data_IF_413082810838
#
_entry.id   IF_413082810838
#
_cell.length_a   1.000
_cell.length_b   1.000
_cell.length_c   1.000
_cell.angle_alpha   90.00
_cell.angle_beta   90.00
_cell.angle_gamma   90.00
#
_symmetry.space_group_name_H-M   'P 1'
#
loop_
_entity.id
_entity.type
_entity.pdbx_description
1 polymer ?
2 non-polymer ?
3 water ?
#
# COMPACT_ATOMS: atom_id res chain seq x y z
N UNK A 2 21.00 -4.97 -2.05
CA UNK A 2 22.07 -5.99 -2.16
C UNK A 2 21.84 -7.20 -1.27
N UNK A 3 22.24 -7.07 0.00
CA UNK A 3 22.08 -8.17 0.93
C UNK A 3 20.64 -8.29 1.38
N UNK A 4 20.37 -9.32 2.18
CA UNK A 4 19.01 -9.59 2.65
C UNK A 4 18.54 -8.49 3.59
N UNK A 5 19.46 -7.86 4.32
CA UNK A 5 19.07 -6.82 5.27
C UNK A 5 18.45 -5.63 4.55
N UNK A 6 19.03 -5.23 3.42
CA UNK A 6 18.45 -4.14 2.64
C UNK A 6 17.06 -4.49 2.16
N UNK A 7 16.86 -5.74 1.72
CA UNK A 7 15.53 -6.17 1.29
C UNK A 7 14.54 -6.13 2.45
N UNK A 8 14.96 -6.58 3.64
CA UNK A 8 14.07 -6.54 4.79
C UNK A 8 13.69 -5.11 5.13
N UNK A 9 14.66 -4.19 5.12
CA UNK A 9 14.36 -2.80 5.40
C UNK A 9 13.40 -2.23 4.37
N UNK A 10 13.63 -2.54 3.09
CA UNK A 10 12.75 -2.03 2.03
C UNK A 10 11.33 -2.54 2.21
N UNK A 11 11.18 -3.84 2.49
CA UNK A 11 9.86 -4.41 2.70
C UNK A 11 9.15 -3.82 3.91
N UNK A 12 9.89 -3.60 5.01
CA UNK A 12 9.29 -3.03 6.21
C UNK A 12 8.99 -1.55 6.08
N UNK A 13 9.69 -0.83 5.21
CA UNK A 13 9.47 0.60 5.05
C UNK A 13 8.46 0.94 3.96
N UNK A 14 8.29 0.07 2.96
CA UNK A 14 7.35 0.31 1.88
C UNK A 14 5.99 -0.33 2.14
N UNK A 15 5.79 -0.95 3.30
CA UNK A 15 4.53 -1.60 3.62
C UNK A 15 3.48 -0.65 4.17
N UNK A 16 3.88 0.30 5.01
CA UNK A 16 2.94 1.27 5.59
C UNK A 16 3.58 2.65 5.50
N UNK A 17 2.86 3.59 4.89
CA UNK A 17 3.34 4.96 4.76
C UNK A 17 2.40 5.91 5.49
N UNK A 18 1.10 5.80 5.25
CA UNK A 18 0.11 6.64 5.89
C UNK A 18 -1.02 5.85 6.56
N UNK A 19 -1.21 4.58 6.19
CA UNK A 19 -2.26 3.78 6.81
C UNK A 19 -2.07 3.74 8.31
N UNK A 20 -0.85 3.96 8.80
CA UNK A 20 -0.61 3.98 10.23
C UNK A 20 -1.44 5.04 10.93
N UNK A 21 -1.91 6.05 10.20
CA UNK A 21 -2.73 7.11 10.77
C UNK A 21 -4.22 6.87 10.58
N UNK A 22 -4.63 6.14 9.54
CA UNK A 22 -6.03 5.80 9.31
C UNK A 22 -6.43 4.48 9.94
N UNK A 23 -5.47 3.72 10.48
CA UNK A 23 -5.77 2.43 11.07
C UNK A 23 -6.68 2.58 12.29
N UNK A 24 -6.41 3.54 13.17
CA UNK A 24 -7.36 3.77 14.27
C UNK A 24 -8.76 4.12 13.80
N UNK A 25 -8.87 4.85 12.69
CA UNK A 25 -10.19 5.14 12.13
C UNK A 25 -10.88 3.85 11.68
N UNK A 26 -10.11 2.92 11.11
CA UNK A 26 -10.67 1.62 10.76
C UNK A 26 -11.11 0.86 11.99
N UNK A 27 -10.31 0.90 13.06
CA UNK A 27 -10.72 0.25 14.30
C UNK A 27 -11.99 0.84 14.88
N UNK A 28 -12.15 2.15 14.80
CA UNK A 28 -13.37 2.78 15.29
C UNK A 28 -14.61 2.26 14.59
N UNK A 29 -14.45 1.70 13.38
CA UNK A 29 -15.56 1.13 12.62
C UNK A 29 -15.68 -0.38 12.81
N UNK A 30 -14.56 -1.08 12.96
CA UNK A 30 -14.56 -2.53 13.09
C UNK A 30 -14.68 -3.00 14.54
N UNK A 31 -14.10 -2.27 15.48
CA UNK A 31 -13.96 -2.73 16.84
C UNK A 31 -12.59 -3.36 17.06
N UNK A 32 -12.26 -3.55 18.34
CA UNK A 32 -10.94 -4.05 18.70
C UNK A 32 -10.74 -5.48 18.21
N UNK A 33 -11.67 -6.38 18.53
CA UNK A 33 -11.51 -7.78 18.15
C UNK A 33 -11.49 -7.93 16.64
N UNK A 34 -12.48 -7.36 15.96
CA UNK A 34 -12.55 -7.49 14.50
C UNK A 34 -11.33 -6.85 13.85
N UNK A 35 -10.91 -5.69 14.33
CA UNK A 35 -9.74 -5.04 13.76
C UNK A 35 -8.48 -5.87 13.90
N UNK A 36 -8.24 -6.40 15.10
CA UNK A 36 -7.05 -7.21 15.32
C UNK A 36 -7.09 -8.45 14.44
N UNK A 37 -8.23 -9.14 14.42
CA UNK A 37 -8.33 -10.36 13.61
C UNK A 37 -8.11 -10.06 12.14
N UNK A 38 -8.71 -8.98 11.64
CA UNK A 38 -8.53 -8.63 10.24
C UNK A 38 -7.08 -8.28 9.93
N UNK A 39 -6.41 -7.52 10.80
CA UNK A 39 -5.02 -7.20 10.54
C UNK A 39 -4.16 -8.46 10.48
N UNK A 40 -4.32 -9.37 11.45
CA UNK A 40 -3.53 -10.59 11.41
C UNK A 40 -3.84 -11.46 10.19
N UNK A 41 -5.12 -11.67 9.89
CA UNK A 41 -5.49 -12.49 8.74
C UNK A 41 -4.96 -11.90 7.44
N UNK A 42 -5.11 -10.60 7.25
CA UNK A 42 -4.61 -9.94 6.05
C UNK A 42 -3.09 -9.88 6.00
N UNK A 43 -2.41 -9.82 7.14
CA UNK A 43 -0.96 -9.89 7.14
C UNK A 43 -0.49 -11.23 6.64
N UNK A 44 -1.08 -12.32 7.15
CA UNK A 44 -0.74 -13.64 6.65
C UNK A 44 -1.07 -13.77 5.16
N UNK A 45 -2.23 -13.30 4.75
CA UNK A 45 -2.62 -13.42 3.34
C UNK A 45 -1.70 -12.60 2.43
N UNK A 46 -1.31 -11.40 2.87
CA UNK A 46 -0.39 -10.60 2.08
C UNK A 46 0.99 -11.21 1.99
N UNK A 47 1.48 -11.80 3.09
CA UNK A 47 2.74 -12.53 3.01
C UNK A 47 2.63 -13.68 2.02
N UNK A 48 1.51 -14.40 2.02
CA UNK A 48 1.33 -15.49 1.08
C UNK A 48 1.34 -14.99 -0.36
N UNK A 49 0.62 -13.90 -0.63
CA UNK A 49 0.59 -13.36 -1.98
C UNK A 49 1.96 -12.84 -2.42
N UNK A 50 2.72 -12.23 -1.50
CA UNK A 50 4.08 -11.83 -1.83
C UNK A 50 4.95 -13.04 -2.16
N UNK A 51 4.77 -14.14 -1.42
CA UNK A 51 5.50 -15.36 -1.74
C UNK A 51 5.13 -15.87 -3.12
N UNK A 52 3.84 -15.82 -3.47
CA UNK A 52 3.42 -16.24 -4.80
C UNK A 52 4.05 -15.38 -5.88
N UNK A 53 4.08 -14.06 -5.66
CA UNK A 53 4.69 -13.16 -6.63
C UNK A 53 6.17 -13.46 -6.79
N UNK A 54 6.85 -13.73 -5.67
CA UNK A 54 8.26 -14.11 -5.74
C UNK A 54 8.47 -15.40 -6.50
N UNK A 55 7.60 -16.39 -6.29
CA UNK A 55 7.71 -17.65 -7.04
C UNK A 55 7.54 -17.38 -8.52
N UNK A 56 6.55 -16.57 -8.90
CA UNK A 56 6.35 -16.27 -10.31
C UNK A 56 7.54 -15.53 -10.91
N UNK A 57 8.09 -14.56 -10.17
CA UNK A 57 9.25 -13.82 -10.66
C UNK A 57 10.45 -14.73 -10.86
N UNK A 58 10.70 -15.62 -9.90
CA UNK A 58 11.81 -16.55 -10.01
C UNK A 58 11.59 -17.49 -11.19
N UNK A 59 10.36 -17.98 -11.37
CA UNK A 59 10.06 -18.86 -12.48
C UNK A 59 10.32 -18.18 -13.81
N UNK A 60 9.86 -16.94 -13.96
CA UNK A 60 10.08 -16.21 -15.20
C UNK A 60 11.58 -15.98 -15.44
N UNK A 61 12.31 -15.57 -14.39
CA UNK A 61 13.73 -15.32 -14.57
C UNK A 61 14.48 -16.58 -14.96
N UNK A 62 14.16 -17.72 -14.35
CA UNK A 62 14.80 -18.97 -14.74
C UNK A 62 14.41 -19.37 -16.17
N UNK A 63 13.14 -19.21 -16.51
CA UNK A 63 12.68 -19.54 -17.86
C UNK A 63 13.37 -18.69 -18.92
N UNK A 64 13.75 -17.46 -18.57
CA UNK A 64 14.46 -16.61 -19.52
C UNK A 64 15.96 -16.86 -19.53
N UNK A 65 16.55 -17.16 -18.37
CA UNK A 65 17.97 -17.49 -18.32
C UNK A 65 18.28 -18.79 -19.05
N UNK A 66 17.39 -19.78 -18.96
CA UNK A 66 17.60 -21.02 -19.69
C UNK A 66 17.65 -20.80 -21.19
N UNK A 67 17.11 -19.67 -21.67
CA UNK A 67 17.20 -19.27 -23.07
C UNK A 67 18.28 -18.23 -23.31
N UNK A 68 19.14 -17.98 -22.32
CA UNK A 68 20.25 -17.03 -22.42
C UNK A 68 19.77 -15.61 -22.66
N UNK A 69 18.60 -15.24 -22.15
CA UNK A 69 18.12 -13.87 -22.28
C UNK A 69 18.98 -12.94 -21.44
N UNK A 70 19.17 -11.71 -21.93
CA UNK A 70 20.11 -10.79 -21.32
C UNK A 70 19.43 -9.81 -20.35
N UNK A 71 18.26 -9.30 -20.72
CA UNK A 71 17.54 -8.29 -19.94
C UNK A 71 18.20 -6.92 -20.05
N UNK A 72 19.36 -6.84 -20.69
CA UNK A 72 20.11 -5.58 -20.83
C UNK A 72 20.16 -4.80 -19.53
N UNK A 73 20.21 -5.52 -18.40
CA UNK A 73 20.30 -4.88 -17.09
C UNK A 73 19.14 -3.91 -16.84
N UNK A 74 17.91 -4.43 -16.85
CA UNK A 74 16.74 -3.62 -16.55
C UNK A 74 15.83 -4.39 -15.59
N UNK A 75 15.16 -3.65 -14.72
CA UNK A 75 14.25 -4.28 -13.76
C UNK A 75 13.17 -5.03 -14.50
N UNK A 76 12.91 -6.27 -14.09
CA UNK A 76 11.85 -7.08 -14.68
C UNK A 76 10.55 -6.72 -13.99
N UNK A 77 9.79 -5.80 -14.58
CA UNK A 77 8.57 -5.35 -13.96
C UNK A 77 7.52 -6.45 -13.95
N UNK A 78 6.50 -6.27 -13.11
CA UNK A 78 5.48 -7.30 -12.92
C UNK A 78 4.76 -7.62 -14.23
N UNK A 79 4.42 -6.61 -15.02
CA UNK A 79 3.74 -6.87 -16.28
C UNK A 79 4.63 -7.63 -17.25
N UNK A 80 5.94 -7.37 -17.25
CA UNK A 80 6.85 -8.15 -18.09
C UNK A 80 6.86 -9.62 -17.67
N UNK A 81 6.93 -9.89 -16.37
CA UNK A 81 6.89 -11.26 -15.88
C UNK A 81 5.60 -11.93 -16.32
N UNK A 82 4.47 -11.25 -16.12
CA UNK A 82 3.18 -11.83 -16.45
C UNK A 82 3.05 -12.06 -17.95
N UNK A 83 3.58 -11.15 -18.77
CA UNK A 83 3.57 -11.35 -20.22
C UNK A 83 4.37 -12.59 -20.60
N UNK A 84 5.61 -12.66 -20.13
CA UNK A 84 6.46 -13.78 -20.52
C UNK A 84 6.02 -15.10 -19.93
N UNK A 85 5.17 -15.08 -18.92
CA UNK A 85 4.77 -16.31 -18.24
C UNK A 85 3.37 -16.78 -18.64
N UNK A 86 2.48 -15.88 -19.08
CA UNK A 86 1.10 -16.27 -19.34
C UNK A 86 0.51 -15.73 -20.64
N UNK A 87 1.09 -14.73 -21.28
CA UNK A 87 0.60 -14.22 -22.54
C UNK A 87 0.33 -12.73 -22.49
N UNK A 88 -0.15 -12.23 -23.64
CA UNK A 88 -0.34 -10.79 -23.80
C UNK A 88 -1.58 -10.28 -23.09
N UNK A 89 -2.65 -11.06 -23.06
CA UNK A 89 -3.85 -10.62 -22.36
C UNK A 89 -3.59 -10.42 -20.88
N UNK A 90 -2.89 -11.36 -20.24
CA UNK A 90 -2.49 -11.18 -18.86
C UNK A 90 -1.51 -10.02 -18.71
N UNK A 91 -0.67 -9.77 -19.71
CA UNK A 91 0.16 -8.58 -19.68
C UNK A 91 -0.69 -7.32 -19.57
N UNK A 92 -1.70 -7.20 -20.43
CA UNK A 92 -2.55 -6.02 -20.42
C UNK A 92 -3.27 -5.90 -19.08
N UNK A 93 -3.81 -7.01 -18.59
CA UNK A 93 -4.54 -6.98 -17.33
C UNK A 93 -3.64 -6.51 -16.19
N UNK A 94 -2.47 -7.15 -16.05
CA UNK A 94 -1.56 -6.77 -14.98
C UNK A 94 -1.08 -5.34 -15.10
N UNK A 95 -0.70 -4.94 -16.32
CA UNK A 95 -0.25 -3.57 -16.53
C UNK A 95 -1.32 -2.57 -16.10
N UNK A 96 -2.55 -2.75 -16.59
CA UNK A 96 -3.60 -1.80 -16.28
C UNK A 96 -3.84 -1.74 -14.79
N UNK A 97 -4.03 -2.89 -14.14
CA UNK A 97 -4.35 -2.89 -12.72
C UNK A 97 -3.22 -2.32 -11.89
N UNK A 98 -1.98 -2.76 -12.17
CA UNK A 98 -0.84 -2.30 -11.39
C UNK A 98 -0.60 -0.81 -11.54
N UNK A 99 -0.62 -0.29 -12.77
CA UNK A 99 -0.43 1.14 -12.99
C UNK A 99 -1.55 1.97 -12.37
N UNK A 100 -2.81 1.55 -12.51
CA UNK A 100 -3.90 2.29 -11.89
C UNK A 100 -3.74 2.31 -10.37
N UNK A 101 -3.41 1.17 -9.77
CA UNK A 101 -3.25 1.13 -8.32
C UNK A 101 -2.10 2.02 -7.88
N UNK A 102 -0.99 2.00 -8.61
CA UNK A 102 0.14 2.86 -8.25
C UNK A 102 -0.20 4.34 -8.40
N UNK A 103 -0.93 4.72 -9.44
CA UNK A 103 -1.36 6.10 -9.60
C UNK A 103 -2.23 6.53 -8.42
N UNK A 104 -3.20 5.69 -8.05
CA UNK A 104 -4.07 6.04 -6.94
C UNK A 104 -3.33 6.03 -5.61
N UNK A 105 -2.34 5.15 -5.46
CA UNK A 105 -1.51 5.19 -4.26
C UNK A 105 -0.71 6.47 -4.15
N UNK A 106 -0.12 6.92 -5.26
CA UNK A 106 0.59 8.20 -5.25
C UNK A 106 -0.35 9.35 -4.91
N UNK A 107 -1.58 9.31 -5.45
CA UNK A 107 -2.59 10.28 -5.05
C UNK A 107 -2.82 10.21 -3.55
N UNK A 108 -2.86 8.99 -3.00
CA UNK A 108 -3.09 8.79 -1.57
C UNK A 108 -1.96 9.42 -0.76
N UNK A 109 -0.72 9.23 -1.18
CA UNK A 109 0.41 9.86 -0.49
C UNK A 109 0.37 11.38 -0.57
N UNK A 110 0.00 11.94 -1.72
CA UNK A 110 -0.14 13.38 -1.81
C UNK A 110 -1.21 13.89 -0.85
N UNK A 111 -2.36 13.21 -0.80
CA UNK A 111 -3.42 13.59 0.12
C UNK A 111 -2.93 13.49 1.57
N UNK A 112 -2.17 12.43 1.87
CA UNK A 112 -1.66 12.25 3.23
C UNK A 112 -0.71 13.38 3.61
N UNK A 113 0.18 13.77 2.70
CA UNK A 113 1.07 14.89 2.99
C UNK A 113 0.28 16.17 3.23
N UNK A 114 -0.71 16.43 2.38
CA UNK A 114 -1.51 17.64 2.54
C UNK A 114 -2.24 17.64 3.88
N UNK A 115 -2.80 16.50 4.26
CA UNK A 115 -3.51 16.43 5.54
C UNK A 115 -2.55 16.58 6.71
N UNK A 116 -1.39 15.94 6.65
CA UNK A 116 -0.46 15.96 7.77
C UNK A 116 0.12 17.35 8.00
N UNK A 117 0.51 18.05 6.93
CA UNK A 117 1.13 19.36 7.14
C UNK A 117 0.16 20.32 7.80
N UNK A 118 -1.15 20.13 7.61
CA UNK A 118 -2.13 21.04 8.18
C UNK A 118 -2.03 21.10 9.70
N UNK A 119 -1.51 20.03 10.33
CA UNK A 119 -1.48 19.96 11.78
C UNK A 119 -0.20 20.54 12.38
N UNK A 120 0.77 20.94 11.55
CA UNK A 120 1.87 21.78 12.01
C UNK A 120 1.54 23.25 11.80
N UNK A 121 0.94 23.57 10.65
CA UNK A 121 0.62 24.94 10.27
C UNK A 121 -0.80 24.92 9.70
N UNK A 122 -1.77 25.34 10.51
CA UNK A 122 -3.16 25.37 10.09
C UNK A 122 -3.54 26.70 9.44
N UNK A 123 -2.59 27.63 9.27
CA UNK A 123 -2.89 28.91 8.67
C UNK A 123 -3.38 28.78 7.23
N UNK A 124 -3.07 27.67 6.57
CA UNK A 124 -3.50 27.42 5.21
C UNK A 124 -4.40 26.19 5.18
N UNK A 125 -5.47 26.28 4.40
CA UNK A 125 -6.38 25.14 4.25
C UNK A 125 -5.67 23.97 3.58
N UNK A 126 -6.25 22.78 3.76
CA UNK A 126 -5.60 21.59 3.24
C UNK A 126 -5.49 21.61 1.72
N UNK A 127 -6.30 22.42 1.05
CA UNK A 127 -6.23 22.51 -0.41
C UNK A 127 -4.98 23.28 -0.86
N UNK A 128 -4.65 24.36 -0.14
CA UNK A 128 -3.41 25.08 -0.44
C UNK A 128 -2.21 24.19 -0.19
N UNK A 129 -2.23 23.42 0.89
CA UNK A 129 -1.16 22.46 1.15
C UNK A 129 -1.11 21.40 0.07
N UNK A 130 -2.27 20.98 -0.44
CA UNK A 130 -2.28 20.05 -1.55
C UNK A 130 -1.61 20.65 -2.78
N UNK A 131 -1.89 21.92 -3.08
CA UNK A 131 -1.20 22.57 -4.19
C UNK A 131 0.32 22.57 -3.98
N UNK A 132 0.75 23.00 -2.80
CA UNK A 132 2.19 23.15 -2.54
C UNK A 132 2.89 21.81 -2.66
N UNK A 133 2.33 20.78 -2.02
CA UNK A 133 2.95 19.47 -2.05
C UNK A 133 2.78 18.76 -3.38
N UNK A 134 1.76 19.12 -4.16
CA UNK A 134 1.69 18.62 -5.52
C UNK A 134 2.82 19.18 -6.36
N UNK A 135 3.14 20.47 -6.18
CA UNK A 135 4.32 21.01 -6.84
C UNK A 135 5.60 20.31 -6.36
N UNK A 136 5.72 20.10 -5.05
CA UNK A 136 6.90 19.43 -4.51
C UNK A 136 7.04 18.02 -5.07
N UNK A 137 5.93 17.31 -5.24
CA UNK A 137 5.98 15.96 -5.78
C UNK A 137 6.24 15.97 -7.28
N UNK A 138 5.67 16.94 -8.00
CA UNK A 138 5.99 17.09 -9.42
C UNK A 138 7.47 17.37 -9.62
N UNK A 139 8.12 17.97 -8.62
CA UNK A 139 9.56 18.14 -8.69
C UNK A 139 10.29 16.81 -8.80
N UNK A 140 9.65 15.70 -8.39
CA UNK A 140 10.30 14.39 -8.41
C UNK A 140 10.46 13.82 -9.81
N UNK A 141 9.85 14.44 -10.83
CA UNK A 141 9.96 13.90 -12.18
C UNK A 141 11.41 13.87 -12.63
N UNK A 142 12.21 14.86 -12.23
CA UNK A 142 13.60 14.95 -12.65
C UNK A 142 14.46 13.83 -12.08
N UNK A 143 14.01 13.14 -11.04
CA UNK A 143 14.77 12.05 -10.43
C UNK A 143 14.55 10.81 -11.28
N UNK A 144 15.61 10.17 -11.81
CA UNK A 144 15.40 9.02 -12.70
C UNK A 144 14.72 7.84 -12.01
N UNK A 145 15.28 7.37 -10.90
CA UNK A 145 14.77 6.20 -10.21
C UNK A 145 14.99 6.37 -8.71
N UNK A 146 14.51 5.39 -7.95
CA UNK A 146 14.63 5.40 -6.49
C UNK A 146 15.22 4.09 -5.95
N UNK A 147 15.37 3.07 -6.79
CA UNK A 147 15.90 1.79 -6.37
C UNK A 147 17.31 1.91 -5.81
N UNK A 148 18.08 2.86 -6.34
CA UNK A 148 19.49 2.97 -5.99
C UNK A 148 19.69 3.29 -4.50
N UNK A 149 18.66 3.79 -3.84
CA UNK A 149 18.80 4.33 -2.50
C UNK A 149 18.39 3.31 -1.44
N UNK A 150 19.24 3.16 -0.42
CA UNK A 150 18.99 2.32 0.75
C UNK A 150 18.75 3.12 2.01
N UNK A 151 19.30 4.34 2.08
CA UNK A 151 19.01 5.24 3.18
C UNK A 151 17.51 5.50 3.26
N UNK A 152 16.87 5.69 2.11
CA UNK A 152 15.44 5.98 2.08
C UNK A 152 14.62 4.81 2.61
N UNK A 153 15.21 3.62 2.74
CA UNK A 153 14.54 2.48 3.35
C UNK A 153 14.82 2.37 4.84
N UNK A 154 16.10 2.32 5.23
CA UNK A 154 16.37 2.11 6.66
C UNK A 154 16.32 3.40 7.46
N UNK A 155 15.90 4.51 6.86
CA UNK A 155 15.47 5.68 7.61
C UNK A 155 13.95 5.78 7.67
N UNK A 156 13.27 5.47 6.56
CA UNK A 156 11.82 5.45 6.57
C UNK A 156 11.26 4.43 7.56
N UNK A 157 11.94 3.30 7.71
CA UNK A 157 11.52 2.35 8.73
C UNK A 157 11.60 2.97 10.12
N UNK A 158 12.67 3.71 10.41
CA UNK A 158 12.78 4.39 11.70
C UNK A 158 11.67 5.42 11.88
N UNK A 159 11.37 6.18 10.82
CA UNK A 159 10.28 7.15 10.93
C UNK A 159 8.95 6.48 11.24
N UNK A 160 8.64 5.38 10.54
CA UNK A 160 7.40 4.67 10.82
C UNK A 160 7.37 4.11 12.23
N UNK A 161 8.49 3.55 12.69
CA UNK A 161 8.54 3.03 14.05
C UNK A 161 8.30 4.13 15.07
N UNK A 162 8.94 5.29 14.87
CA UNK A 162 8.76 6.40 15.80
C UNK A 162 7.32 6.87 15.81
N UNK A 163 6.70 6.97 14.63
CA UNK A 163 5.31 7.42 14.58
C UNK A 163 4.40 6.44 15.30
N UNK A 164 4.59 5.14 15.06
CA UNK A 164 3.73 4.15 15.72
C UNK A 164 3.89 4.19 17.22
N UNK A 165 5.13 4.25 17.71
CA UNK A 165 5.34 4.26 19.16
C UNK A 165 4.90 5.57 19.78
N UNK A 166 5.03 6.70 19.07
CA UNK A 166 4.48 7.95 19.58
C UNK A 166 2.97 7.83 19.72
N UNK A 167 2.29 7.31 18.69
CA UNK A 167 0.85 7.11 18.78
C UNK A 167 0.50 6.29 20.00
N UNK A 168 1.17 5.14 20.17
CA UNK A 168 0.87 4.25 21.28
C UNK A 168 1.06 4.94 22.62
N UNK A 169 2.25 5.53 22.83
CA UNK A 169 2.57 6.10 24.13
C UNK A 169 1.69 7.31 24.44
N UNK A 170 1.47 8.18 23.44
CA UNK A 170 0.63 9.35 23.67
C UNK A 170 -0.80 8.94 23.98
N UNK A 171 -1.34 7.95 23.26
CA UNK A 171 -2.69 7.49 23.54
C UNK A 171 -2.78 6.90 24.94
N UNK A 172 -1.80 6.10 25.34
CA UNK A 172 -1.83 5.52 26.68
C UNK A 172 -1.70 6.58 27.76
N UNK A 173 -0.84 7.58 27.57
CA UNK A 173 -0.65 8.61 28.59
C UNK A 173 -1.85 9.53 28.68
N UNK A 174 -2.45 9.88 27.55
CA UNK A 174 -3.59 10.80 27.56
C UNK A 174 -4.75 10.22 28.37
N UNK A 175 -5.03 8.94 28.18
CA UNK A 175 -6.11 8.29 28.89
C UNK A 175 -7.46 8.63 28.32
N UNK A 176 -8.38 7.66 28.34
CA UNK A 176 -9.72 7.89 27.80
C UNK A 176 -10.54 8.70 28.79
N UNK A 177 -11.31 9.65 28.27
CA UNK A 177 -12.13 10.52 29.11
C UNK A 177 -13.40 9.79 29.56
N UNK A 178 -14.09 10.40 30.53
CA UNK A 178 -15.31 9.80 31.05
C UNK A 178 -16.41 9.75 30.00
N UNK A 179 -16.39 10.67 29.04
CA UNK A 179 -17.44 10.76 28.02
C UNK A 179 -17.14 9.90 26.80
N UNK A 180 -16.05 9.12 26.83
CA UNK A 180 -15.71 8.30 25.68
C UNK A 180 -16.76 7.21 25.49
N UNK A 181 -16.92 6.77 24.25
CA UNK A 181 -17.80 5.66 23.91
C UNK A 181 -17.06 4.72 22.97
N UNK A 182 -17.32 3.41 23.13
CA UNK A 182 -16.67 2.37 22.34
C UNK A 182 -17.76 1.50 21.72
N UNK A 183 -18.24 1.91 20.55
CA UNK A 183 -19.26 1.15 19.83
C UNK A 183 -18.60 0.29 18.77
N UNK A 184 -18.96 -0.99 18.75
CA UNK A 184 -18.43 -1.92 17.78
C UNK A 184 -19.09 -1.74 16.43
N UNK A 185 -19.33 -2.84 15.71
CA UNK A 185 -20.01 -2.72 14.41
C UNK A 185 -21.40 -2.13 14.55
N UNK A 186 -21.60 -0.93 13.99
CA UNK A 186 -22.90 -0.28 13.97
C UNK A 186 -23.66 -0.52 12.68
N UNK A 187 -22.98 -0.40 11.54
CA UNK A 187 -23.57 -0.72 10.25
C UNK A 187 -22.52 -1.41 9.41
N UNK A 188 -22.95 -2.35 8.57
CA UNK A 188 -22.01 -3.13 7.77
C UNK A 188 -21.16 -2.25 6.87
N UNK A 189 -21.65 -1.08 6.48
CA UNK A 189 -20.88 -0.20 5.61
C UNK A 189 -19.58 0.21 6.28
N UNK A 190 -19.66 0.70 7.52
CA UNK A 190 -18.46 1.12 8.23
C UNK A 190 -17.55 -0.07 8.53
N UNK A 191 -18.14 -1.20 8.93
CA UNK A 191 -17.36 -2.39 9.20
C UNK A 191 -16.53 -2.81 8.00
N UNK A 192 -17.17 -2.91 6.83
CA UNK A 192 -16.46 -3.34 5.64
C UNK A 192 -15.55 -2.25 5.09
N UNK A 193 -15.84 -0.97 5.35
CA UNK A 193 -14.88 0.07 5.02
C UNK A 193 -13.59 -0.10 5.81
N UNK A 194 -13.71 -0.39 7.12
CA UNK A 194 -12.51 -0.64 7.91
C UNK A 194 -11.77 -1.89 7.46
N UNK A 195 -12.53 -2.96 7.16
CA UNK A 195 -11.90 -4.18 6.68
C UNK A 195 -11.16 -3.94 5.37
N UNK A 196 -11.74 -3.17 4.46
CA UNK A 196 -11.08 -2.84 3.21
C UNK A 196 -9.86 -1.95 3.43
N UNK A 197 -9.93 -1.05 4.41
CA UNK A 197 -8.74 -0.26 4.73
C UNK A 197 -7.60 -1.15 5.21
N UNK A 198 -7.91 -2.14 6.05
CA UNK A 198 -6.87 -3.08 6.48
C UNK A 198 -6.33 -3.87 5.29
N UNK A 199 -7.24 -4.32 4.41
CA UNK A 199 -6.82 -5.02 3.20
C UNK A 199 -5.86 -4.17 2.38
N UNK A 200 -6.18 -2.88 2.26
CA UNK A 200 -5.27 -1.96 1.58
C UNK A 200 -3.93 -1.87 2.31
N UNK A 201 -3.98 -1.84 3.64
CA UNK A 201 -2.75 -1.73 4.43
C UNK A 201 -1.80 -2.90 4.12
N UNK A 202 -2.33 -4.11 4.09
CA UNK A 202 -1.48 -5.29 3.90
C UNK A 202 -1.63 -5.86 2.50
N UNK A 203 -0.59 -6.55 2.04
CA UNK A 203 -0.63 -7.23 0.77
C UNK A 203 0.64 -7.16 -0.04
N UNK A 204 1.40 -6.07 0.08
CA UNK A 204 2.62 -5.91 -0.68
C UNK A 204 2.69 -4.60 -1.43
N UNK A 205 1.53 -4.02 -1.74
CA UNK A 205 1.45 -2.72 -2.39
C UNK A 205 2.09 -2.74 -3.78
N UNK A 206 2.04 -3.89 -4.43
CA UNK A 206 2.43 -4.01 -5.84
C UNK A 206 3.83 -3.47 -6.08
N UNK A 207 4.74 -3.75 -5.15
CA UNK A 207 6.13 -3.31 -5.29
C UNK A 207 7.04 -4.48 -4.96
N UNK A 208 6.49 -5.69 -4.96
CA UNK A 208 7.27 -6.86 -4.57
C UNK A 208 8.42 -7.13 -5.54
N UNK A 209 8.13 -7.21 -6.84
CA UNK A 209 9.19 -7.47 -7.80
C UNK A 209 10.23 -6.37 -7.80
N UNK A 210 9.82 -5.13 -7.51
CA UNK A 210 10.73 -4.00 -7.48
C UNK A 210 11.65 -4.04 -6.26
N UNK A 211 11.15 -4.50 -5.11
CA UNK A 211 12.01 -4.73 -3.95
C UNK A 211 12.84 -5.99 -4.11
N UNK A 212 12.46 -6.88 -5.02
CA UNK A 212 13.13 -8.18 -5.18
C UNK A 212 14.24 -8.15 -6.21
N UNK A 213 14.11 -7.35 -7.27
CA UNK A 213 15.14 -7.30 -8.29
C UNK A 213 16.49 -6.85 -7.73
N UNK A 214 16.48 -6.06 -6.66
CA UNK A 214 17.71 -5.55 -6.08
C UNK A 214 18.45 -6.57 -5.24
N UNK A 215 17.85 -7.73 -4.99
CA UNK A 215 18.47 -8.74 -4.14
C UNK A 215 19.43 -9.61 -4.93
N UNK A 216 20.57 -9.94 -4.31
CA UNK A 216 21.51 -10.86 -4.93
C UNK A 216 20.89 -12.23 -5.12
N UNK A 217 20.16 -12.71 -4.12
CA UNK A 217 19.56 -14.05 -4.13
C UNK A 217 18.08 -13.90 -3.77
N UNK A 218 17.23 -13.60 -4.75
CA UNK A 218 15.81 -13.33 -4.44
C UNK A 218 15.06 -14.52 -3.87
N UNK A 219 15.69 -15.69 -3.75
CA UNK A 219 15.01 -16.85 -3.20
C UNK A 219 14.60 -16.65 -1.74
N UNK A 220 15.35 -15.85 -0.98
CA UNK A 220 15.07 -15.66 0.43
C UNK A 220 13.99 -14.60 0.68
N UNK A 221 13.53 -13.92 -0.37
CA UNK A 221 12.48 -12.92 -0.19
C UNK A 221 11.25 -13.51 0.49
N UNK A 222 11.00 -14.81 0.29
CA UNK A 222 9.84 -15.43 0.92
C UNK A 222 9.86 -15.22 2.43
N UNK A 223 10.99 -15.50 3.07
CA UNK A 223 11.11 -15.33 4.50
C UNK A 223 11.35 -13.87 4.89
N UNK A 224 12.09 -13.13 4.06
CA UNK A 224 12.38 -11.74 4.40
C UNK A 224 11.09 -10.93 4.48
N UNK A 225 10.19 -11.11 3.51
CA UNK A 225 8.94 -10.35 3.54
C UNK A 225 8.06 -10.81 4.69
N UNK A 226 8.08 -12.10 5.03
CA UNK A 226 7.29 -12.57 6.16
C UNK A 226 7.76 -11.91 7.46
N UNK A 227 9.08 -11.84 7.66
CA UNK A 227 9.60 -11.18 8.85
C UNK A 227 9.30 -9.68 8.85
N UNK A 228 9.40 -9.04 7.67
CA UNK A 228 9.05 -7.63 7.58
C UNK A 228 7.58 -7.40 7.92
N UNK A 229 6.71 -8.30 7.46
CA UNK A 229 5.29 -8.20 7.78
C UNK A 229 5.05 -8.39 9.28
N UNK A 230 5.79 -9.31 9.89
CA UNK A 230 5.66 -9.50 11.34
C UNK A 230 6.04 -8.21 12.07
N UNK A 231 7.15 -7.59 11.65
CA UNK A 231 7.56 -6.34 12.29
C UNK A 231 6.53 -5.23 12.06
N UNK A 232 5.98 -5.16 10.84
CA UNK A 232 4.97 -4.14 10.56
C UNK A 232 3.72 -4.37 11.39
N UNK A 233 3.34 -5.63 11.61
CA UNK A 233 2.23 -5.91 12.52
C UNK A 233 2.57 -5.46 13.94
N UNK A 234 3.80 -5.73 14.40
CA UNK A 234 4.21 -5.25 15.70
C UNK A 234 4.09 -3.73 15.79
N UNK A 235 4.38 -3.03 14.70
CA UNK A 235 4.25 -1.58 14.70
C UNK A 235 2.80 -1.14 14.74
N UNK A 236 1.96 -1.75 13.90
CA UNK A 236 0.60 -1.23 13.68
C UNK A 236 -0.37 -1.64 14.76
N UNK A 237 -0.32 -2.90 15.21
CA UNK A 237 -1.29 -3.37 16.20
C UNK A 237 -1.31 -2.51 17.46
N UNK A 238 -0.17 -2.22 18.10
CA UNK A 238 -0.22 -1.44 19.35
C UNK A 238 -0.70 -0.01 19.14
N UNK A 239 -0.21 0.67 18.10
CA UNK A 239 -0.60 2.06 17.88
C UNK A 239 -2.10 2.17 17.64
N UNK A 240 -2.63 1.37 16.71
CA UNK A 240 -4.05 1.41 16.43
C UNK A 240 -4.87 1.03 17.66
N UNK A 241 -4.46 -0.03 18.36
CA UNK A 241 -5.21 -0.47 19.53
C UNK A 241 -5.26 0.61 20.59
N UNK A 242 -4.11 1.24 20.88
CA UNK A 242 -4.08 2.26 21.92
C UNK A 242 -4.86 3.50 21.51
N UNK A 243 -4.71 3.94 20.25
CA UNK A 243 -5.43 5.13 19.81
C UNK A 243 -6.94 4.90 19.89
N UNK A 244 -7.39 3.70 19.50
CA UNK A 244 -8.82 3.40 19.61
C UNK A 244 -9.24 3.34 21.07
N UNK A 245 -8.51 2.60 21.90
CA UNK A 245 -8.86 2.51 23.31
C UNK A 245 -9.01 3.89 23.93
N UNK A 246 -8.17 4.83 23.51
CA UNK A 246 -8.27 6.18 24.06
C UNK A 246 -9.43 6.95 23.45
N UNK A 247 -9.38 7.23 22.15
CA UNK A 247 -10.38 8.05 21.48
C UNK A 247 -11.33 7.16 20.68
N UNK A 248 -12.00 6.25 21.37
CA UNK A 248 -13.07 5.48 20.76
C UNK A 248 -14.29 6.33 20.43
N UNK A 249 -14.86 6.06 19.26
CA UNK A 249 -16.09 6.63 18.72
C UNK A 249 -15.87 8.09 18.30
N UNK A 250 -14.71 8.68 18.57
CA UNK A 250 -14.37 10.00 18.08
C UNK A 250 -13.45 9.94 16.86
N UNK A 251 -12.89 8.76 16.57
CA UNK A 251 -12.07 8.57 15.38
C UNK A 251 -12.89 8.41 14.12
N UNK A 252 -14.20 8.16 14.25
CA UNK A 252 -15.05 8.01 13.07
C UNK A 252 -15.06 9.27 12.22
N UNK A 253 -15.13 10.44 12.87
CA UNK A 253 -15.08 11.72 12.18
C UNK A 253 -13.69 12.30 12.10
N UNK A 254 -12.68 11.58 12.58
CA UNK A 254 -11.27 12.02 12.53
C UNK A 254 -10.47 10.90 11.89
N UNK A 255 -10.32 10.96 10.56
CA UNK A 255 -9.56 9.95 9.84
C UNK A 255 -8.10 9.95 10.30
N UNK A 256 -7.46 11.12 10.30
CA UNK A 256 -6.09 11.21 10.77
C UNK A 256 -6.04 11.09 12.29
N UNK A 257 -5.15 10.23 12.77
CA UNK A 257 -4.98 10.00 14.20
C UNK A 257 -4.25 11.14 14.90
N UNK A 258 -3.57 12.00 14.15
CA UNK A 258 -2.86 13.13 14.74
C UNK A 258 -3.74 14.34 14.96
N UNK A 259 -4.96 14.34 14.41
CA UNK A 259 -5.88 15.45 14.64
C UNK A 259 -6.44 15.45 16.06
N UNK A 260 -6.36 14.32 16.76
CA UNK A 260 -6.95 14.19 18.08
C UNK A 260 -5.92 14.40 19.19
N UNK A 261 -4.72 13.86 19.02
CA UNK A 261 -3.73 13.92 20.09
C UNK A 261 -3.33 15.37 20.36
N UNK A 262 -3.04 15.73 21.60
CA UNK A 262 -2.67 17.12 21.88
C UNK A 262 -1.40 17.52 21.15
N UNK A 263 -1.37 18.77 20.71
CA UNK A 263 -0.20 19.27 19.98
C UNK A 263 0.97 19.44 20.94
N UNK A 264 2.15 18.97 20.51
CA UNK A 264 3.35 19.07 21.32
C UNK A 264 4.55 18.85 20.40
N UNK A 265 5.74 18.99 20.97
CA UNK A 265 6.95 18.76 20.20
C UNK A 265 7.01 17.37 19.59
N UNK A 266 6.58 16.36 20.34
CA UNK A 266 6.56 15.00 19.80
C UNK A 266 5.59 14.87 18.64
N UNK A 267 4.42 15.50 18.73
CA UNK A 267 3.49 15.45 17.60
C UNK A 267 4.05 16.16 16.38
N UNK A 268 4.74 17.29 16.59
CA UNK A 268 5.38 17.97 15.46
C UNK A 268 6.45 17.09 14.83
N UNK A 269 7.25 16.42 15.66
CA UNK A 269 8.26 15.50 15.13
C UNK A 269 7.61 14.37 14.34
N UNK A 270 6.52 13.81 14.87
CA UNK A 270 5.82 12.74 14.16
C UNK A 270 5.30 13.24 12.81
N UNK A 271 4.72 14.44 12.78
CA UNK A 271 4.19 14.97 11.53
C UNK A 271 5.32 15.18 10.53
N UNK A 272 6.44 15.73 10.98
CA UNK A 272 7.56 15.99 10.08
C UNK A 272 8.09 14.68 9.51
N UNK A 273 8.28 13.67 10.38
CA UNK A 273 8.80 12.39 9.91
C UNK A 273 7.83 11.71 8.95
N UNK A 274 6.52 11.75 9.24
CA UNK A 274 5.55 11.18 8.32
C UNK A 274 5.54 11.91 6.98
N UNK A 275 5.64 13.25 7.00
CA UNK A 275 5.70 13.99 5.75
C UNK A 275 6.91 13.58 4.93
N UNK A 276 8.08 13.50 5.57
CA UNK A 276 9.28 13.04 4.87
C UNK A 276 9.17 11.61 4.38
N UNK A 277 8.42 10.77 5.08
CA UNK A 277 8.18 9.39 4.67
C UNK A 277 7.26 9.28 3.46
N UNK A 278 6.16 10.02 3.43
CA UNK A 278 5.31 9.99 2.25
C UNK A 278 5.93 10.71 1.06
N UNK A 279 6.77 11.72 1.29
CA UNK A 279 7.49 12.35 0.19
C UNK A 279 8.43 11.39 -0.52
N UNK A 280 8.86 10.33 0.16
CA UNK A 280 9.66 9.29 -0.46
C UNK A 280 8.82 8.13 -0.96
N UNK A 281 7.73 7.79 -0.26
CA UNK A 281 6.81 6.77 -0.75
C UNK A 281 6.18 7.17 -2.07
N UNK A 282 5.84 8.45 -2.24
CA UNK A 282 5.30 8.93 -3.50
C UNK A 282 6.28 8.66 -4.63
N UNK A 283 7.56 8.99 -4.42
CA UNK A 283 8.55 8.74 -5.46
C UNK A 283 8.72 7.27 -5.74
N UNK A 284 8.80 6.46 -4.68
CA UNK A 284 9.01 5.02 -4.83
C UNK A 284 7.81 4.34 -5.49
N UNK A 285 6.62 4.94 -5.41
CA UNK A 285 5.44 4.42 -6.06
C UNK A 285 5.19 5.00 -7.45
N UNK A 286 5.74 6.18 -7.75
CA UNK A 286 5.53 6.82 -9.03
C UNK A 286 6.64 6.55 -10.04
N UNK A 287 7.83 6.16 -9.57
CA UNK A 287 8.89 5.80 -10.50
C UNK A 287 8.44 4.68 -11.42
N UNK A 288 7.78 3.64 -10.91
CA UNK A 288 7.24 2.60 -11.80
C UNK A 288 6.26 3.15 -12.81
N UNK A 289 5.39 4.10 -12.40
CA UNK A 289 4.46 4.72 -13.34
C UNK A 289 5.20 5.55 -14.38
N UNK A 290 6.22 6.30 -13.96
CA UNK A 290 7.02 7.08 -14.88
C UNK A 290 7.74 6.22 -15.90
N UNK A 291 8.24 5.05 -15.51
CA UNK A 291 8.93 4.16 -16.43
C UNK A 291 7.96 3.59 -17.48
N UNK A 292 6.79 3.14 -17.05
CA UNK A 292 5.83 2.57 -18.00
C UNK A 292 5.30 3.67 -18.93
N UNK A 293 5.08 4.87 -18.40
CA UNK A 293 4.62 5.96 -19.25
C UNK A 293 5.60 6.20 -20.39
N UNK A 294 6.89 6.34 -20.06
CA UNK A 294 7.93 6.54 -21.06
C UNK A 294 8.08 5.35 -22.00
N UNK A 295 7.90 4.13 -21.52
CA UNK A 295 7.93 2.96 -22.41
C UNK A 295 6.79 2.98 -23.42
N UNK A 296 5.56 3.27 -22.97
CA UNK A 296 4.45 3.35 -23.91
C UNK A 296 4.65 4.48 -24.92
N UNK A 297 5.01 5.68 -24.45
CA UNK A 297 5.17 6.80 -25.38
C UNK A 297 6.45 6.69 -26.20
N UNK A 298 7.31 5.73 -25.90
CA UNK A 298 8.51 5.52 -26.69
C UNK A 298 9.65 6.45 -26.36
N UNK A 299 9.55 7.17 -25.26
CA UNK A 299 10.61 8.09 -24.85
C UNK A 299 11.66 7.40 -23.99
N UNK A 300 11.28 6.33 -23.30
CA UNK A 300 12.22 5.58 -22.49
C UNK A 300 13.35 5.01 -23.32
N UNK A 301 14.58 5.09 -22.81
CA UNK A 301 15.72 4.44 -23.46
C UNK A 301 16.28 3.34 -22.58
N UNK A 305 18.37 14.81 -19.79
CA UNK A 305 17.28 14.30 -18.96
C UNK A 305 16.16 15.33 -18.86
N UNK A 306 16.50 16.61 -19.09
CA UNK A 306 15.49 17.66 -19.01
C UNK A 306 14.38 17.44 -20.01
N UNK A 307 14.73 17.09 -21.25
CA UNK A 307 13.70 16.81 -22.25
C UNK A 307 12.90 15.56 -21.91
N UNK A 308 13.58 14.50 -21.44
CA UNK A 308 12.88 13.30 -21.01
C UNK A 308 12.05 13.55 -19.77
N UNK A 309 12.61 14.30 -18.81
CA UNK A 309 11.87 14.57 -17.57
C UNK A 309 10.60 15.35 -17.85
N UNK A 310 10.65 16.32 -18.76
CA UNK A 310 9.47 17.09 -19.10
C UNK A 310 8.36 16.19 -19.64
N UNK A 311 8.72 15.08 -20.27
CA UNK A 311 7.74 14.14 -20.80
C UNK A 311 7.05 13.34 -19.71
N UNK A 312 7.53 13.41 -18.46
CA UNK A 312 6.87 12.73 -17.35
C UNK A 312 5.73 13.55 -16.75
N UNK A 313 5.63 14.83 -17.09
CA UNK A 313 4.59 15.67 -16.50
C UNK A 313 3.18 15.14 -16.75
N UNK A 314 2.82 14.66 -17.95
CA UNK A 314 1.46 14.15 -18.15
C UNK A 314 1.05 13.09 -17.14
N UNK A 315 2.00 12.43 -16.48
CA UNK A 315 1.67 11.47 -15.44
C UNK A 315 1.33 12.19 -14.13
N UNK A 316 1.98 13.32 -13.88
CA UNK A 316 1.75 14.05 -12.63
C UNK A 316 0.37 14.68 -12.61
N UNK A 317 -0.08 15.22 -13.75
CA UNK A 317 -1.35 15.95 -13.79
C UNK A 317 -2.50 15.11 -13.27
N UNK A 318 -2.70 13.86 -13.73
CA UNK A 318 -3.75 13.03 -13.12
C UNK A 318 -3.57 12.86 -11.62
N UNK A 319 -2.33 12.72 -11.16
CA UNK A 319 -2.09 12.56 -9.72
C UNK A 319 -2.41 13.85 -8.98
N UNK A 320 -1.93 14.99 -9.50
CA UNK A 320 -2.17 16.26 -8.85
C UNK A 320 -3.66 16.62 -8.83
N UNK A 321 -4.36 16.37 -9.93
CA UNK A 321 -5.77 16.72 -10.00
C UNK A 321 -6.60 15.84 -9.08
N UNK A 322 -6.32 14.53 -9.07
CA UNK A 322 -7.12 13.61 -8.28
C UNK A 322 -7.04 13.91 -6.80
N UNK A 323 -5.85 14.27 -6.31
CA UNK A 323 -5.72 14.58 -4.88
C UNK A 323 -6.56 15.80 -4.51
N UNK A 324 -6.58 16.82 -5.36
CA UNK A 324 -7.31 18.04 -5.05
C UNK A 324 -8.82 17.79 -5.03
N UNK A 325 -9.33 17.08 -6.04
CA UNK A 325 -10.77 16.88 -6.15
C UNK A 325 -11.28 15.96 -5.05
N UNK A 326 -10.49 14.95 -4.67
CA UNK A 326 -10.89 13.97 -3.67
C UNK A 326 -9.86 13.95 -2.54
N UNK A 327 -9.92 14.92 -1.63
CA UNK A 327 -8.98 14.94 -0.50
C UNK A 327 -9.40 14.03 0.65
N UNK A 328 -10.35 13.13 0.40
CA UNK A 328 -10.90 12.27 1.45
C UNK A 328 -9.82 11.31 1.93
N UNK A 329 -9.11 11.75 2.97
CA UNK A 329 -7.94 11.06 3.49
C UNK A 329 -8.22 9.59 3.81
N UNK A 330 -9.27 9.32 4.58
CA UNK A 330 -9.54 7.97 5.04
C UNK A 330 -10.23 7.11 4.00
N UNK A 331 -11.45 7.48 3.63
CA UNK A 331 -12.25 6.62 2.74
C UNK A 331 -11.62 6.36 1.38
N UNK A 332 -10.73 7.23 0.91
CA UNK A 332 -10.03 6.97 -0.35
C UNK A 332 -9.27 5.67 -0.25
N UNK A 333 -8.66 5.40 0.91
CA UNK A 333 -7.92 4.17 1.09
C UNK A 333 -8.81 2.95 0.93
N UNK A 334 -10.00 2.96 1.55
CA UNK A 334 -10.91 1.85 1.40
C UNK A 334 -11.37 1.69 -0.05
N UNK A 335 -11.70 2.80 -0.71
CA UNK A 335 -12.13 2.72 -2.10
C UNK A 335 -11.07 2.09 -2.98
N UNK A 336 -9.83 2.56 -2.86
CA UNK A 336 -8.75 2.02 -3.66
C UNK A 336 -8.48 0.57 -3.28
N UNK A 337 -8.56 0.25 -1.98
CA UNK A 337 -8.30 -1.11 -1.56
C UNK A 337 -9.28 -2.11 -2.15
N UNK A 338 -10.57 -1.76 -2.12
CA UNK A 338 -11.57 -2.68 -2.67
C UNK A 338 -11.49 -2.74 -4.18
N UNK A 339 -11.44 -1.58 -4.85
CA UNK A 339 -11.53 -1.59 -6.30
C UNK A 339 -10.25 -2.03 -6.98
N UNK A 340 -9.09 -1.68 -6.43
CA UNK A 340 -7.82 -1.88 -7.10
C UNK A 340 -6.93 -2.89 -6.39
N UNK A 341 -6.71 -2.74 -5.09
CA UNK A 341 -5.81 -3.64 -4.38
C UNK A 341 -6.34 -5.07 -4.42
N UNK A 342 -7.65 -5.23 -4.25
CA UNK A 342 -8.22 -6.58 -4.22
C UNK A 342 -7.82 -7.38 -5.45
N UNK A 343 -7.70 -6.71 -6.60
CA UNK A 343 -7.28 -7.39 -7.82
C UNK A 343 -5.77 -7.30 -8.01
N UNK A 344 -5.21 -6.12 -7.78
CA UNK A 344 -3.79 -5.90 -8.09
C UNK A 344 -2.89 -6.80 -7.24
N UNK A 345 -3.18 -6.91 -5.96
CA UNK A 345 -2.24 -7.53 -5.01
C UNK A 345 -2.63 -8.94 -4.60
N UNK A 346 -3.92 -9.29 -4.65
CA UNK A 346 -4.38 -10.58 -4.13
C UNK A 346 -4.92 -11.49 -5.22
N UNK A 347 -5.94 -11.06 -5.97
CA UNK A 347 -6.60 -11.98 -6.89
C UNK A 347 -5.70 -12.27 -8.09
N UNK A 348 -5.10 -11.23 -8.66
CA UNK A 348 -4.34 -11.38 -9.91
C UNK A 348 -3.12 -12.27 -9.67
N UNK A 349 -2.31 -12.03 -8.63
CA UNK A 349 -1.18 -12.94 -8.38
C UNK A 349 -1.60 -14.38 -8.15
N UNK A 350 -2.70 -14.60 -7.42
CA UNK A 350 -3.14 -15.97 -7.17
C UNK A 350 -3.58 -16.65 -8.45
N UNK A 351 -4.34 -15.94 -9.30
CA UNK A 351 -4.75 -16.52 -10.57
C UNK A 351 -3.55 -16.81 -11.45
N UNK A 352 -2.57 -15.90 -11.47
CA UNK A 352 -1.37 -16.13 -12.26
C UNK A 352 -0.61 -17.35 -11.77
N UNK A 353 -0.50 -17.52 -10.44
CA UNK A 353 0.18 -18.68 -9.89
C UNK A 353 -0.56 -19.96 -10.27
N UNK A 354 -1.89 -19.95 -10.17
CA UNK A 354 -2.65 -21.15 -10.50
C UNK A 354 -2.50 -21.51 -11.97
N UNK A 355 -2.55 -20.51 -12.86
CA UNK A 355 -2.49 -20.81 -14.30
C UNK A 355 -1.09 -21.21 -14.73
N UNK A 356 -0.06 -20.58 -14.14
CA UNK A 356 1.30 -20.84 -14.58
C UNK A 356 1.69 -22.30 -14.38
N UNK A 357 1.33 -22.87 -13.23
CA UNK A 357 1.70 -24.24 -12.89
C UNK A 357 0.59 -25.23 -13.18
N UNK A 358 -0.50 -24.80 -13.84
CA UNK A 358 -1.55 -25.74 -14.20
C UNK A 358 -1.05 -26.83 -15.13
N UNK A 359 -0.29 -26.54 -16.19
CA UNK A 359 0.21 -27.61 -17.05
C UNK A 359 1.12 -28.56 -16.27
N UNK A 360 1.01 -29.85 -16.58
CA UNK A 360 1.83 -30.86 -15.91
C UNK A 360 3.32 -30.66 -16.12
N UNK A 361 3.83 -30.49 -17.35
CA UNK A 361 5.28 -30.28 -17.49
C UNK A 361 5.77 -29.03 -16.79
N UNK A 362 4.98 -27.95 -16.81
CA UNK A 362 5.38 -26.73 -16.14
C UNK A 362 5.47 -26.93 -14.63
N UNK A 363 4.53 -27.69 -14.06
CA UNK A 363 4.56 -27.96 -12.63
C UNK A 363 5.71 -28.89 -12.25
N UNK A 364 5.99 -29.88 -13.09
CA UNK A 364 7.02 -30.86 -12.74
C UNK A 364 8.40 -30.23 -12.75
N UNK A 365 8.73 -29.48 -13.80
CA UNK A 365 10.06 -28.90 -13.96
C UNK A 365 10.14 -27.48 -13.41
N UNK A 366 9.31 -27.14 -12.43
CA UNK A 366 9.37 -25.81 -11.83
C UNK A 366 10.68 -25.64 -11.07
N UNK A 367 11.03 -24.37 -10.82
CA UNK A 367 12.28 -24.07 -10.14
C UNK A 367 12.29 -24.68 -8.74
N UNK A 368 11.20 -24.53 -8.01
CA UNK A 368 11.12 -25.04 -6.65
C UNK A 368 9.69 -25.45 -6.33
N UNK A 369 9.56 -26.56 -5.60
CA UNK A 369 8.25 -27.01 -5.18
C UNK A 369 7.78 -26.18 -3.98
N UNK A 370 6.47 -26.06 -3.76
CA UNK A 370 5.99 -25.34 -2.60
C UNK A 370 6.38 -26.06 -1.32
N UNK A 371 6.50 -25.34 -0.21
CA UNK A 371 6.91 -26.00 1.03
C UNK A 371 5.94 -27.10 1.43
N UNK A 372 6.49 -28.17 2.02
CA UNK A 372 5.65 -29.27 2.48
C UNK A 372 4.80 -28.88 3.69
N UNK A 373 5.19 -27.83 4.42
CA UNK A 373 4.39 -27.39 5.56
C UNK A 373 3.01 -26.92 5.11
N UNK A 374 2.91 -26.40 3.89
CA UNK A 374 1.64 -25.91 3.36
C UNK A 374 0.96 -26.97 2.50
N UNK A 375 1.38 -28.23 2.61
CA UNK A 375 0.71 -29.32 1.91
C UNK A 375 1.09 -29.49 0.46
N UNK A 376 2.18 -28.85 0.01
CA UNK A 376 2.60 -29.03 -1.36
C UNK A 376 1.67 -28.34 -2.34
N UNK A 377 1.59 -28.91 -3.55
CA UNK A 377 0.80 -28.30 -4.61
C UNK A 377 -0.68 -28.25 -4.26
N UNK A 378 -1.20 -29.33 -3.66
CA UNK A 378 -2.61 -29.36 -3.30
C UNK A 378 -2.96 -28.23 -2.35
N UNK A 379 -2.17 -28.09 -1.28
CA UNK A 379 -2.41 -27.03 -0.33
C UNK A 379 -2.21 -25.65 -0.91
N UNK A 380 -1.20 -25.49 -1.77
CA UNK A 380 -0.98 -24.20 -2.41
C UNK A 380 -2.17 -23.80 -3.27
N UNK A 381 -2.70 -24.74 -4.06
CA UNK A 381 -3.86 -24.43 -4.89
C UNK A 381 -5.10 -24.15 -4.03
N UNK A 382 -5.28 -24.91 -2.95
CA UNK A 382 -6.42 -24.65 -2.06
C UNK A 382 -6.32 -23.25 -1.47
N UNK A 383 -5.12 -22.87 -1.01
CA UNK A 383 -4.94 -21.55 -0.42
C UNK A 383 -5.17 -20.46 -1.46
N UNK A 384 -4.68 -20.67 -2.69
CA UNK A 384 -4.90 -19.68 -3.74
C UNK A 384 -6.39 -19.52 -4.05
N UNK A 385 -7.11 -20.64 -4.13
CA UNK A 385 -8.55 -20.56 -4.39
C UNK A 385 -9.25 -19.83 -3.27
N UNK A 386 -8.89 -20.13 -2.02
CA UNK A 386 -9.50 -19.44 -0.88
C UNK A 386 -9.21 -17.95 -0.93
N UNK A 387 -7.96 -17.58 -1.24
CA UNK A 387 -7.61 -16.17 -1.30
C UNK A 387 -8.42 -15.47 -2.37
N UNK A 388 -8.52 -16.06 -3.56
CA UNK A 388 -9.30 -15.46 -4.64
C UNK A 388 -10.74 -15.28 -4.20
N UNK A 389 -11.36 -16.34 -3.68
CA UNK A 389 -12.78 -16.28 -3.34
C UNK A 389 -13.02 -15.24 -2.25
N UNK A 390 -12.16 -15.23 -1.22
CA UNK A 390 -12.36 -14.30 -0.11
C UNK A 390 -12.17 -12.86 -0.55
N UNK A 391 -11.06 -12.57 -1.24
CA UNK A 391 -10.80 -11.20 -1.65
C UNK A 391 -11.81 -10.73 -2.68
N UNK A 392 -12.49 -11.66 -3.35
CA UNK A 392 -13.55 -11.26 -4.27
C UNK A 392 -14.84 -10.96 -3.53
N UNK A 393 -15.35 -11.94 -2.79
CA UNK A 393 -16.66 -11.77 -2.15
C UNK A 393 -16.61 -10.67 -1.10
N UNK A 394 -15.57 -10.67 -0.26
CA UNK A 394 -15.47 -9.68 0.81
C UNK A 394 -14.67 -8.47 0.38
N UNK A 395 -13.49 -8.69 -0.21
CA UNK A 395 -12.64 -7.59 -0.61
C UNK A 395 -13.25 -6.71 -1.69
N UNK A 396 -13.91 -7.33 -2.67
CA UNK A 396 -14.47 -6.58 -3.79
C UNK A 396 -15.98 -6.36 -3.65
N UNK A 397 -16.75 -7.42 -3.44
CA UNK A 397 -18.19 -7.28 -3.41
C UNK A 397 -18.69 -6.50 -2.21
N UNK A 398 -18.61 -7.10 -1.02
CA UNK A 398 -19.00 -6.38 0.19
C UNK A 398 -18.09 -5.17 0.42
N UNK A 399 -16.78 -5.37 0.29
CA UNK A 399 -15.86 -4.28 0.47
C UNK A 399 -16.08 -3.15 -0.51
N UNK A 400 -16.28 -3.48 -1.79
CA UNK A 400 -16.53 -2.46 -2.79
C UNK A 400 -17.82 -1.72 -2.54
N UNK A 401 -18.89 -2.44 -2.24
CA UNK A 401 -20.16 -1.79 -1.95
C UNK A 401 -20.01 -0.83 -0.78
N UNK A 402 -19.46 -1.30 0.33
CA UNK A 402 -19.35 -0.46 1.52
C UNK A 402 -18.44 0.74 1.26
N UNK A 403 -17.27 0.51 0.66
CA UNK A 403 -16.32 1.58 0.46
C UNK A 403 -16.87 2.64 -0.49
N UNK A 404 -17.51 2.23 -1.58
CA UNK A 404 -18.07 3.20 -2.51
C UNK A 404 -19.27 3.93 -1.92
N UNK A 405 -20.11 3.25 -1.13
CA UNK A 405 -21.19 3.95 -0.44
C UNK A 405 -20.62 5.01 0.47
N UNK A 406 -19.57 4.66 1.22
CA UNK A 406 -18.95 5.63 2.12
C UNK A 406 -18.32 6.79 1.35
N UNK A 407 -17.68 6.50 0.23
CA UNK A 407 -17.05 7.55 -0.58
C UNK A 407 -18.09 8.50 -1.14
N UNK A 408 -19.20 7.96 -1.65
CA UNK A 408 -20.28 8.82 -2.14
C UNK A 408 -20.88 9.61 -0.99
N UNK A 409 -20.95 9.00 0.19
CA UNK A 409 -21.43 9.72 1.38
C UNK A 409 -20.52 10.90 1.72
N UNK A 410 -19.20 10.72 1.64
CA UNK A 410 -18.29 11.83 1.87
C UNK A 410 -18.49 12.92 0.82
N UNK A 411 -18.65 12.52 -0.45
CA UNK A 411 -18.88 13.51 -1.50
C UNK A 411 -20.16 14.29 -1.23
N UNK A 412 -21.20 13.61 -0.74
CA UNK A 412 -22.47 14.26 -0.47
C UNK A 412 -22.35 15.29 0.64
N UNK A 413 -21.63 14.97 1.72
CA UNK A 413 -21.59 15.81 2.90
C UNK A 413 -20.48 16.85 2.88
N UNK A 414 -19.45 16.68 2.04
CA UNK A 414 -18.34 17.63 1.99
C UNK A 414 -18.14 18.24 0.60
N UNK A 415 -18.61 17.59 -0.45
CA UNK A 415 -18.50 18.15 -1.79
C UNK A 415 -17.14 17.93 -2.42
N UNK A 416 -17.05 18.29 -3.69
CA UNK A 416 -15.79 18.18 -4.42
C UNK A 416 -14.93 19.41 -4.20
N UNK A 417 -13.61 19.21 -4.25
CA UNK A 417 -12.64 20.29 -4.05
C UNK A 417 -12.83 20.98 -2.71
N UNK A 418 -13.20 20.21 -1.68
CA UNK A 418 -13.45 20.78 -0.37
C UNK A 418 -12.18 21.32 0.25
N UNK A 419 -12.30 22.47 0.92
CA UNK A 419 -11.17 23.10 1.57
C UNK A 419 -10.66 22.21 2.70
N UNK A 420 -11.53 21.91 3.67
CA UNK A 420 -11.28 20.90 4.70
C UNK A 420 -12.03 19.64 4.36
N UNK A 421 -11.32 18.51 4.32
CA UNK A 421 -12.00 17.23 4.43
C UNK A 421 -12.64 17.15 5.79
N UNK A 422 -11.87 17.45 6.84
CA UNK A 422 -12.38 17.50 8.21
C UNK A 422 -11.55 18.49 9.01
N UNK A 423 -12.17 19.62 9.39
CA UNK A 423 -11.59 20.52 10.37
C UNK A 423 -12.58 20.82 11.50
N UNK A 424 -13.16 19.81 12.15
CA UNK A 424 -14.00 20.13 13.31
C UNK A 424 -13.23 20.87 14.40
#
# INVERSE_FOLDING_TARGET
MGSVYDAWFSCASNQVAQVLLTLPYSFSQLGMMSGILFQLFYGLMGSWTAYLISVLYVEYRTRKEREKFDFRNHVIQWFEVLDGLLGKHWRNLGLIFNCTFLLFGSVIQLIACASNIYYINDKLDKRTWTYIFGACCATTVFIPSFHNYRIWSFLGLAMTTYTSWYLTIASLLHGQAEDVKHSGPTTMVLYFTGATNILYTFGGHAVTVEIMHAMWKPQKFKAIYLLATIYVLTLTLPSASAVYWAFGDKLLTHSNALSLLPKTGFRDTAVILMLIHQFITFGFASTPLYFVWEKLIGVHETKSMFKRAMARLPVVVPIWFLAIIFPFFGPINSAVGSLLVSFTVYIIPALAHMLTFAPAPSRENAVERPPRVVGGWMGTYCINIFVVVWVFVVGFGFGGWASMVNFVRQIDTFGLFTKCYQCPPHKPGENLYFQ
#
